data_IF_123687802503
#
_entry.id   IF_123687802503
#
_cell.length_a   1.000
_cell.length_b   1.000
_cell.length_c   1.000
_cell.angle_alpha   90.00
_cell.angle_beta   90.00
_cell.angle_gamma   90.00
#
_symmetry.space_group_name_H-M   'P 1'
#
loop_
_entity.id
_entity.type
_entity.pdbx_description
1 polymer ?
#
# COMPACT_ATOMS: atom_id res chain seq x y z
N UNK A 1 23.93 12.81 27.61
CA UNK A 1 23.21 12.29 26.43
C UNK A 1 22.24 13.50 25.71
N UNK A 2 22.02 14.58 26.65
CA UNK A 2 21.02 15.39 25.22
C UNK A 2 21.68 15.76 24.07
N UNK A 3 22.84 16.22 24.42
CA UNK A 3 23.32 16.69 23.07
C UNK A 3 23.59 15.76 21.66
N UNK A 4 23.96 14.49 22.16
CA UNK A 4 23.92 13.73 21.34
C UNK A 4 22.21 13.72 20.48
N UNK A 5 21.41 13.85 21.15
CA UNK A 5 19.65 13.60 20.47
C UNK A 5 19.73 14.37 20.08
N UNK A 6 20.01 15.90 20.20
CA UNK A 6 19.75 16.92 19.53
C UNK A 6 20.34 17.10 18.49
N UNK A 7 21.61 16.41 18.26
CA UNK A 7 22.41 16.13 16.63
C UNK A 7 21.63 15.26 15.62
N UNK A 8 21.08 13.95 16.58
CA UNK A 8 20.54 12.82 15.57
C UNK A 8 18.65 13.73 15.54
N UNK A 9 18.33 14.74 16.30
CA UNK A 9 17.29 14.93 16.02
C UNK A 9 17.41 15.82 14.62
N UNK A 10 18.25 17.40 15.07
CA UNK A 10 19.26 18.02 13.50
C UNK A 10 19.15 17.51 12.60
N UNK A 11 20.06 16.49 12.41
CA UNK A 11 19.98 15.38 11.36
C UNK A 11 19.12 14.64 10.67
N UNK A 12 17.61 14.13 11.52
CA UNK A 12 16.71 13.76 11.09
C UNK A 12 16.03 14.66 10.11
N UNK A 13 15.98 15.77 10.86
CA UNK A 13 15.44 16.93 9.72
C UNK A 13 15.58 17.18 8.54
N UNK A 14 17.28 17.81 8.85
CA UNK A 14 17.90 17.66 7.27
C UNK A 14 17.62 16.56 6.78
N UNK A 15 17.91 15.48 6.94
CA UNK A 15 17.38 14.31 6.36
C UNK A 15 16.09 14.33 5.61
N UNK A 16 15.06 14.83 6.21
CA UNK A 16 13.57 14.49 5.48
C UNK A 16 13.33 15.92 4.84
N UNK A 17 13.83 17.17 5.12
CA UNK A 17 13.92 18.11 4.21
C UNK A 17 14.61 18.00 2.95
N UNK A 18 15.78 16.99 3.01
CA UNK A 18 16.21 16.57 1.96
C UNK A 18 15.48 15.81 0.68
N UNK A 19 15.16 14.76 1.43
CA UNK A 19 13.72 13.53 0.60
C UNK A 19 13.01 14.38 0.01
N UNK A 20 12.51 15.56 0.84
CA UNK A 20 11.28 16.57 0.10
C UNK A 20 11.68 17.21 -0.89
N UNK A 21 12.90 17.73 -0.59
CA UNK A 21 13.02 18.63 -1.85
C UNK A 21 13.89 17.70 -2.91
N UNK A 22 14.32 16.85 -2.88
CA UNK A 22 14.99 15.43 -3.90
C UNK A 22 13.72 14.76 -4.52
N UNK A 23 12.12 14.74 -3.63
CA UNK A 23 10.90 14.35 -4.06
C UNK A 23 9.82 15.48 -5.01
N UNK A 24 10.49 16.27 -4.56
CA UNK A 24 9.98 17.82 -5.77
C UNK A 24 10.84 17.77 -7.11
N UNK A 25 11.71 17.87 -6.72
CA UNK A 25 12.45 17.87 -8.16
C UNK A 25 12.46 16.93 -9.36
N UNK A 26 12.33 15.68 -8.43
CA UNK A 26 11.77 14.37 -9.46
C UNK A 26 10.32 14.53 -9.65
N UNK A 27 9.59 15.15 -9.75
CA UNK A 27 7.65 15.18 -9.41
C UNK A 27 7.46 15.32 -11.08
N UNK A 28 8.78 15.85 -11.45
CA UNK A 28 8.36 15.04 -13.41
C UNK A 28 7.41 14.31 -13.37
N UNK A 29 5.70 14.86 -13.98
CA UNK A 29 4.69 13.91 -14.16
C UNK A 29 5.10 12.84 -14.46
N UNK A 30 4.97 12.00 -13.83
CA UNK A 30 5.33 10.28 -13.96
C UNK A 30 4.14 9.63 -15.10
N UNK A 31 3.93 9.87 -16.49
CA UNK A 31 3.22 9.37 -17.66
C UNK A 31 2.88 7.96 -17.03
N UNK A 32 3.73 7.17 -16.70
CA UNK A 32 3.79 5.95 -17.17
C UNK A 32 4.03 5.50 -15.21
N UNK A 33 2.79 5.01 -14.95
CA UNK A 33 3.05 4.47 -13.23
C UNK A 33 3.48 2.51 -13.98
N UNK A 34 4.34 2.21 -12.94
CA UNK A 34 4.64 0.90 -12.52
C UNK A 34 4.81 0.41 -11.25
N UNK A 35 4.27 -0.57 -10.71
CA UNK A 35 4.82 -1.17 -9.36
C UNK A 35 5.76 -0.73 -9.13
N UNK A 36 6.13 0.39 -7.99
CA UNK A 36 7.04 1.28 -7.53
C UNK A 36 7.76 0.58 -6.10
N UNK A 37 9.03 -0.12 -6.44
CA UNK A 37 9.67 -0.67 -5.12
C UNK A 37 9.64 0.22 -4.04
N UNK A 38 9.75 1.75 -4.09
CA UNK A 38 9.54 2.41 -2.83
C UNK A 38 8.25 2.66 -2.16
N UNK A 39 7.20 2.74 -3.41
CA UNK A 39 6.05 2.10 -2.68
C UNK A 39 5.71 1.01 -2.17
N UNK A 40 6.01 -0.03 -2.47
CA UNK A 40 5.93 -1.65 -1.88
C UNK A 40 6.40 -1.34 -0.79
N UNK A 41 7.70 -0.96 -0.04
CA UNK A 41 8.07 -0.96 1.03
C UNK A 41 7.15 -0.09 1.86
N UNK A 42 7.32 1.15 1.49
CA UNK A 42 6.25 2.19 2.70
C UNK A 42 5.35 1.54 2.74
N UNK A 43 4.34 0.52 1.69
CA UNK A 43 2.85 -0.23 2.12
C UNK A 43 3.68 -1.07 3.26
N UNK A 44 4.61 -2.12 3.37
CA UNK A 44 4.36 -3.18 4.27
C UNK A 44 5.69 -3.09 5.52
N UNK A 45 6.50 -2.01 5.35
CA UNK A 45 7.11 -1.63 6.05
C UNK A 45 6.48 -2.24 7.81
N UNK A 46 5.41 -1.28 8.28
CA UNK A 46 5.18 -1.50 9.42
C UNK A 46 4.75 -3.16 9.61
N UNK A 47 4.77 -3.64 8.64
CA UNK A 47 4.18 -5.15 8.94
C UNK A 47 5.17 -6.04 8.89
N UNK A 48 6.16 -5.82 7.89
CA UNK A 48 7.73 -6.09 8.12
C UNK A 48 8.49 -5.83 9.29
N UNK A 49 8.60 -5.02 10.05
CA UNK A 49 8.86 -4.28 10.75
C UNK A 49 8.64 -5.20 12.10
N UNK A 50 6.89 -5.48 13.01
CA UNK A 50 6.09 -6.13 13.39
C UNK A 50 6.54 -7.86 13.06
N UNK A 51 6.28 -8.47 12.17
CA UNK A 51 6.77 -9.50 11.88
C UNK A 51 8.32 -9.86 12.10
N UNK A 52 8.99 -9.00 11.98
CA UNK A 52 10.45 -9.11 12.96
C UNK A 52 10.57 -9.04 14.33
N UNK A 53 10.08 -7.83 14.42
CA UNK A 53 9.96 -8.00 15.70
C UNK A 53 9.23 -9.47 16.83
N UNK A 54 8.51 -9.90 16.43
CA UNK A 54 7.56 -10.50 16.70
C UNK A 54 8.36 -12.30 16.63
N UNK A 55 9.10 -12.31 15.62
CA UNK A 55 10.28 -13.50 15.32
C UNK A 55 10.95 -13.34 16.16
N UNK A 56 11.51 -12.08 16.19
CA UNK A 56 12.73 -12.16 17.28
C UNK A 56 12.62 -12.21 18.90
N UNK A 57 11.79 -11.86 18.97
CA UNK A 57 11.01 -12.15 20.39
C UNK A 57 10.53 -13.86 20.48
N UNK A 58 9.67 -14.60 19.75
CA UNK A 58 9.74 -15.97 19.85
C UNK A 58 11.06 -17.04 19.92
N UNK A 59 11.61 -16.48 18.73
CA UNK A 59 12.99 -16.80 17.95
C UNK A 59 13.93 -17.05 19.11
N UNK A 60 14.25 -16.39 20.32
CA UNK A 60 14.77 -15.59 21.56
C UNK A 60 14.17 -17.06 22.66
N UNK A 61 12.94 -16.63 22.91
CA UNK A 61 12.30 -18.24 23.97
C UNK A 61 12.70 -19.11 22.80
N UNK A 62 13.30 -19.80 22.08
CA UNK A 62 13.69 -21.10 21.45
C UNK A 62 14.50 -21.84 21.93
N UNK A 63 16.15 -20.79 22.35
CA UNK A 63 17.56 -21.01 22.22
C UNK A 63 17.55 -20.58 23.67
N UNK A 64 16.77 -20.50 24.34
CA UNK A 64 17.07 -19.96 25.72
C UNK A 64 16.56 -21.07 26.95
N UNK A 65 17.54 -22.06 27.89
CA UNK A 65 16.60 -23.02 28.21
C UNK A 65 15.87 -22.48 29.39
N UNK A 66 16.75 -21.13 30.07
CA UNK A 66 17.15 -21.20 31.86
C UNK A 66 15.58 -19.74 31.55
N UNK A 67 14.41 -19.42 30.33
CA UNK A 67 13.33 -18.75 30.66
C UNK A 67 12.00 -18.97 31.59
N UNK A 68 11.93 -17.91 32.77
CA UNK A 68 10.92 -18.11 33.82
C UNK A 68 9.84 -17.99 33.16
N UNK A 69 8.98 -18.62 33.42
CA UNK A 69 7.63 -18.80 32.79
C UNK A 69 6.42 -17.44 32.51
N UNK A 70 6.84 -16.76 33.55
CA UNK A 70 6.45 -15.42 33.36
C UNK A 70 7.27 -14.21 32.15
N UNK A 71 7.88 -14.18 31.95
CA UNK A 71 8.82 -14.20 30.31
C UNK A 71 8.28 -14.79 29.35
N UNK A 72 7.90 -16.25 29.56
CA UNK A 72 7.34 -17.01 28.58
C UNK A 72 6.02 -16.29 27.74
N UNK A 73 5.33 -16.61 28.94
CA UNK A 73 3.83 -15.40 28.93
C UNK A 73 3.92 -14.63 28.05
N UNK A 74 4.96 -13.00 28.72
CA UNK A 74 4.89 -11.96 27.91
C UNK A 74 5.43 -12.09 26.44
N UNK A 75 6.21 -12.77 26.12
CA UNK A 75 7.20 -13.06 25.23
C UNK A 75 5.79 -13.91 23.83
N UNK A 76 5.45 -14.91 24.29
CA UNK A 76 4.09 -15.32 23.16
C UNK A 76 3.43 -14.32 23.28
N UNK A 77 2.60 -13.66 24.51
CA UNK A 77 1.73 -12.92 24.25
C UNK A 77 1.93 -11.73 23.01
N UNK A 78 2.55 -10.79 23.50
CA UNK A 78 3.36 -10.21 22.49
C UNK A 78 3.93 -10.53 21.21
N UNK A 79 4.71 -11.52 21.20
CA UNK A 79 4.54 -11.96 19.50
C UNK A 79 3.57 -12.51 18.70
N UNK A 80 2.76 -12.85 19.88
CA UNK A 80 1.35 -13.55 18.76
C UNK A 80 0.70 -12.35 17.97
N UNK A 81 0.49 -11.27 19.04
CA UNK A 81 0.05 -10.17 19.03
C UNK A 81 0.66 -9.30 17.61
N UNK A 82 1.53 -9.30 17.47
CA UNK A 82 2.70 -8.53 16.77
C UNK A 82 2.68 -9.13 15.54
N UNK A 83 2.58 -10.80 15.43
CA UNK A 83 2.23 -11.70 14.13
C UNK A 83 0.58 -11.71 13.63
N UNK A 84 -0.21 -11.35 14.54
CA UNK A 84 -1.96 -11.14 14.31
C UNK A 84 -2.18 -9.78 13.45
N UNK A 85 -0.86 -8.59 13.38
CA UNK A 85 -0.89 -7.63 13.39
C UNK A 85 -0.24 -8.08 12.20
N UNK A 86 0.85 -8.48 11.31
CA UNK A 86 1.51 -8.49 10.62
C UNK A 86 1.19 -8.99 9.68
N UNK A 87 0.55 -10.06 9.79
CA UNK A 87 -0.15 -11.76 8.27
C UNK A 87 -1.04 -11.07 7.64
N UNK A 88 -1.92 -10.58 8.12
CA UNK A 88 -3.43 -10.04 7.53
C UNK A 88 -2.86 -8.94 6.68
N UNK A 89 -1.59 -7.82 6.59
CA UNK A 89 -1.63 -6.82 5.75
C UNK A 89 -0.75 -7.57 4.78
N UNK A 90 0.67 -8.67 4.96
CA UNK A 90 1.51 -9.54 4.08
C UNK A 90 0.57 -10.09 3.25
N UNK A 91 -0.55 -10.82 3.74
CA UNK A 91 -1.02 -11.17 2.85
C UNK A 91 -1.95 -10.52 1.78
N UNK A 92 -2.88 -9.49 2.28
CA UNK A 92 -3.25 -8.21 0.84
C UNK A 92 -1.84 -8.03 0.37
N UNK A 93 -1.08 -7.58 0.80
CA UNK A 93 0.13 -7.32 0.11
C UNK A 93 0.50 -7.99 -0.96
N UNK A 94 0.70 -9.28 -0.97
CA UNK A 94 1.59 -10.42 -1.64
C UNK A 94 -0.08 -10.73 -2.73
N UNK A 95 -1.09 -10.70 -2.29
CA UNK A 95 -2.45 -10.75 -3.12
C UNK A 95 -2.03 -9.58 -4.37
N UNK A 96 -2.12 -8.52 -3.92
CA UNK A 96 -1.97 -7.07 -4.83
C UNK A 96 -0.64 -7.29 -5.46
N UNK A 97 0.37 -7.50 -5.20
CA UNK A 97 1.74 -7.44 -5.46
C UNK A 97 1.34 -8.89 -6.57
N UNK A 98 1.12 -9.70 -6.51
CA UNK A 98 0.66 -10.76 -7.37
C UNK A 98 -0.41 -9.85 -8.65
N UNK A 99 -1.06 -9.47 -8.29
CA UNK A 99 -2.00 -8.79 -9.49
C UNK A 99 -1.42 -7.78 -9.95
N UNK A 100 -0.61 -7.01 -9.71
CA UNK A 100 -0.14 -5.79 -10.30
C UNK A 100 1.22 -6.78 -10.97
N UNK A 101 2.22 -7.25 -10.87
CA UNK A 101 3.42 -7.52 -10.90
C UNK A 101 3.60 -7.23 -12.84
N UNK A 102 2.90 -7.31 -13.44
CA UNK A 102 2.81 -7.36 -15.18
C UNK A 102 1.98 -6.85 -15.45
N UNK A 103 1.50 -5.45 -14.63
CA UNK A 103 0.11 -4.39 -14.85
C UNK A 103 1.27 -2.53 -14.88
N UNK A 104 0.78 -2.34 -16.18
CA UNK A 104 1.38 -0.75 -15.76
C UNK A 104 0.34 0.01 -16.57
N UNK A 105 0.16 0.94 -15.93
CA UNK A 105 -0.89 1.94 -16.03
C UNK A 105 0.09 3.43 -16.58
N UNK A 106 -0.84 3.89 -17.61
CA UNK A 106 -0.17 5.42 -18.46
C UNK A 106 -1.56 6.18 -18.22
N UNK A 107 -1.33 7.50 -17.36
CA UNK A 107 -2.31 8.58 -17.54
C UNK A 107 -1.77 10.14 -18.56
N UNK A 108 -2.66 9.82 -19.01
CA UNK A 108 -2.85 11.34 -19.77
C UNK A 108 -4.21 12.15 -19.59
N UNK A 109 -3.07 13.07 -18.60
CA UNK A 109 -3.74 14.16 -18.50
C UNK A 109 -5.17 15.13 -19.41
N UNK A 110 -3.69 15.35 -20.55
CA UNK A 110 -4.49 16.45 -21.49
C UNK A 110 -5.90 16.01 -22.23
N UNK A 111 -5.88 14.59 -22.39
CA UNK A 111 -7.05 13.72 -22.97
C UNK A 111 -8.12 13.39 -21.52
N UNK A 112 -7.73 12.91 -20.52
CA UNK A 112 -8.64 12.77 -19.71
C UNK A 112 -8.69 11.12 -19.87
N UNK A 113 -7.77 10.79 -20.58
CA UNK A 113 -7.12 9.12 -20.79
C UNK A 113 -6.54 8.44 -19.55
N UNK A 114 -6.69 7.47 -19.32
CA UNK A 114 -5.80 6.28 -18.69
C UNK A 114 -5.98 5.12 -19.31
N UNK A 115 -4.54 4.52 -19.80
CA UNK A 115 -4.23 3.23 -20.77
C UNK A 115 -4.19 1.97 -19.75
N UNK A 116 -4.64 1.34 -19.58
CA UNK A 116 -4.28 0.04 -18.26
C UNK A 116 -3.64 -1.41 -19.21
N UNK A 117 -2.27 -1.14 -19.19
CA UNK A 117 -1.37 -2.75 -19.89
C UNK A 117 -2.03 -3.82 -18.57
N UNK A 118 -2.39 -5.00 -19.14
CA UNK A 118 -2.45 -6.25 -18.24
C UNK A 118 -1.70 -7.20 -19.20
N UNK A 119 -1.34 -8.46 -19.07
CA UNK A 119 -1.10 -9.34 -19.32
C UNK A 119 -2.30 -9.76 -20.53
N UNK A 120 -3.71 -9.47 -20.11
CA UNK A 120 -4.54 -10.06 -21.11
C UNK A 120 -5.14 -8.81 -21.90
N UNK A 121 -4.47 -7.90 -21.99
CA UNK A 121 -4.91 -7.09 -23.00
C UNK A 121 -4.58 -5.66 -22.77
N UNK A 122 -4.93 -4.70 -23.07
CA UNK A 122 -5.05 -3.19 -23.40
C UNK A 122 -6.11 -2.83 -23.21
N UNK A 123 -6.30 -1.98 -22.18
CA UNK A 123 -7.62 -1.35 -21.91
C UNK A 123 -7.56 -0.18 -21.85
N UNK A 124 -8.04 1.28 -22.90
CA UNK A 124 -8.08 2.45 -23.03
C UNK A 124 -9.28 2.98 -22.30
N UNK A 125 -8.99 3.65 -20.72
CA UNK A 125 -10.24 4.13 -20.03
C UNK A 125 -10.25 5.68 -20.29
N UNK A 126 -11.15 5.56 -20.74
CA UNK A 126 -11.83 7.58 -21.48
C UNK A 126 -13.25 7.19 -20.19
N UNK A 127 -14.28 8.60 -20.03
CA UNK A 127 -15.04 8.45 -19.44
C UNK A 127 -16.35 8.14 -19.97
N UNK A 128 -16.20 8.03 -21.46
CA UNK A 128 -17.50 7.28 -22.01
C UNK A 128 -17.61 5.89 -21.91
N UNK A 129 -16.52 5.11 -21.98
CA UNK A 129 -16.65 3.67 -21.74
C UNK A 129 -16.56 3.38 -20.33
N UNK A 130 -16.42 4.15 -19.29
CA UNK A 130 -16.41 3.65 -18.12
C UNK A 130 -18.22 3.81 -17.52
N UNK A 131 -18.94 2.98 -17.41
CA UNK A 131 -19.86 2.90 -16.54
C UNK A 131 -20.13 3.66 -15.27
N UNK A 132 -19.35 2.79 -13.83
CA UNK A 132 -19.27 3.60 -13.08
C UNK A 132 -17.70 3.69 -11.70
N UNK A 133 -17.58 3.48 -11.06
CA UNK A 133 -16.61 3.19 -10.18
C UNK A 133 -16.77 2.84 -9.09
N UNK A 134 -16.26 1.47 -8.66
CA UNK A 134 -16.45 1.52 -7.21
C UNK A 134 -15.03 1.11 -6.37
N UNK A 135 -15.08 2.41 -5.32
CA UNK A 135 -13.81 2.13 -4.63
C UNK A 135 -14.17 0.94 -3.44
N UNK A 136 -12.67 0.49 -3.45
CA UNK A 136 -13.48 -0.63 -2.25
C UNK A 136 -11.98 -0.47 -1.02
N UNK A 137 -12.87 0.14 0.10
CA UNK A 137 -11.59 0.96 1.34
C UNK A 137 -11.96 -0.06 2.54
N UNK A 138 -10.86 -0.19 3.47
CA UNK A 138 -11.12 -0.95 4.99
C UNK A 138 -11.40 0.04 5.57
N UNK A 139 -12.58 -0.40 6.91
CA UNK A 139 -13.12 0.40 7.49
C UNK A 139 -12.48 1.65 8.18
N UNK A 140 -11.03 1.02 8.57
CA UNK A 140 -10.47 1.92 9.79
C UNK A 140 -9.30 2.38 8.44
N UNK A 141 -9.62 3.84 8.35
CA UNK A 141 -8.54 4.79 7.87
C UNK A 141 -6.94 4.84 8.92
N UNK A 142 -7.33 4.76 9.79
CA UNK A 142 -6.22 5.30 11.02
C UNK A 142 -5.06 4.12 11.38
N UNK A 143 -5.36 2.99 10.75
CA UNK A 143 -4.63 1.84 11.17
C UNK A 143 -3.67 1.56 9.79
N UNK A 144 -2.28 1.25 10.01
CA UNK A 144 -1.19 0.91 8.96
C UNK A 144 -1.68 0.47 7.98
N UNK A 145 -2.89 -0.67 8.36
CA UNK A 145 -3.58 -1.69 7.04
C UNK A 145 -4.45 -0.64 5.95
N UNK A 146 -4.63 0.70 6.36
CA UNK A 146 -5.64 1.32 5.92
C UNK A 146 -5.35 1.92 4.56
N UNK A 147 -4.12 1.48 4.10
CA UNK A 147 -3.20 2.18 2.82
C UNK A 147 -3.27 0.99 1.39
N UNK A 148 -4.41 -0.11 2.06
CA UNK A 148 -4.61 -1.24 1.30
C UNK A 148 -6.16 -0.32 0.61
N UNK A 149 -6.40 -0.41 -0.68
CA UNK A 149 -7.65 -0.04 -1.59
C UNK A 149 -7.63 -0.44 -2.80
N UNK A 150 -8.63 -0.34 -3.31
CA UNK A 150 -8.41 -0.85 -4.75
C UNK A 150 -9.93 -0.12 -5.12
N UNK A 151 -9.75 0.01 -6.78
CA UNK A 151 -11.31 0.47 -7.76
C UNK A 151 -11.49 -0.57 -8.22
N UNK A 152 -12.72 -0.67 -8.61
CA UNK A 152 -13.27 -1.46 -9.50
C UNK A 152 -13.69 -0.76 -10.94
N UNK A 153 -13.17 -0.44 -11.61
CA UNK A 153 -13.67 0.01 -13.14
C UNK A 153 -14.51 -1.18 -13.79
N UNK A 154 -16.35 -1.08 -13.60
CA UNK A 154 -17.00 -1.57 -14.52
C UNK A 154 -16.89 -0.69 -16.08
N UNK A 155 -16.97 -1.18 -17.55
CA UNK A 155 -16.96 -0.90 -18.31
C UNK A 155 -18.34 -0.55 -18.81
N UNK A 156 -18.75 -0.22 -19.94
CA UNK A 156 -20.25 -0.58 -20.30
C UNK A 156 -20.24 -1.45 -21.57
N UNK A 157 -19.11 -2.46 -22.04
CA UNK A 157 -19.44 -3.56 -22.22
C UNK A 157 -19.42 -4.37 -20.85
N UNK A 158 -19.71 -3.85 -19.91
CA UNK A 158 -20.03 -5.14 -18.50
C UNK A 158 -18.64 -6.03 -17.91
N UNK A 159 -17.26 -5.39 -18.69
CA UNK A 159 -15.90 -6.14 -18.47
C UNK A 159 -15.87 -4.96 -16.97
N UNK A 160 -14.88 -5.70 -16.00
CA UNK A 160 -14.31 -5.36 -14.71
C UNK A 160 -13.05 -5.01 -14.44
N UNK A 161 -12.30 -4.05 -14.40
CA UNK A 161 -10.77 -3.62 -14.28
C UNK A 161 -10.68 -3.48 -12.76
N UNK A 162 -10.14 -4.01 -11.98
CA UNK A 162 -9.10 -3.59 -10.79
C UNK A 162 -8.19 -3.07 -10.90
N UNK A 163 -7.94 -2.14 -10.02
CA UNK A 163 -7.06 -1.22 -9.59
C UNK A 163 -6.50 -0.82 -8.74
N UNK A 164 -5.54 -1.41 -8.03
CA UNK A 164 -4.75 -1.70 -6.46
C UNK A 164 -4.10 0.13 -6.62
N UNK A 165 -4.25 0.36 -5.12
CA UNK A 165 -3.67 1.60 -4.32
C UNK A 165 -2.02 0.62 -4.46
N UNK A 166 -1.06 -0.29 -4.97
CA UNK A 166 0.31 -0.77 -5.07
C UNK A 166 0.58 0.07 -6.09
N UNK A 167 -0.46 0.08 -7.42
CA UNK A 167 0.09 0.40 -8.59
C UNK A 167 -0.09 1.84 -8.90
N UNK A 168 -1.19 2.48 -8.33
CA UNK A 168 -1.46 4.14 -8.78
C UNK A 168 -1.90 4.63 -7.54
N UNK A 169 -1.67 5.90 -7.37
CA UNK A 169 -2.81 6.84 -6.43
C UNK A 169 -3.88 6.78 -6.75
N UNK A 170 -4.77 6.07 -6.72
CA UNK A 170 -6.59 6.15 -6.76
C UNK A 170 -6.81 7.25 -6.64
N UNK A 171 -6.45 8.10 -6.16
CA UNK A 171 -7.17 9.72 -6.09
C UNK A 171 -7.00 10.34 -7.23
N UNK A 172 -5.52 10.23 -7.81
CA UNK A 172 -4.64 11.00 -9.11
C UNK A 172 -5.63 9.87 -10.04
N UNK A 173 -5.88 8.65 -10.12
CA UNK A 173 -7.01 8.02 -11.13
C UNK A 173 -8.05 8.68 -11.22
N UNK A 174 -8.82 8.78 -10.33
CA UNK A 174 -10.32 8.93 -9.87
C UNK A 174 -10.45 11.06 -10.72
N UNK A 175 -9.59 11.67 -10.73
CA UNK A 175 -9.50 12.69 -10.53
C UNK A 175 -9.77 13.05 -12.16
N UNK A 176 -9.33 11.69 -12.98
CA UNK A 176 -9.67 11.77 -14.50
C UNK A 176 -10.63 11.57 -15.03
N UNK A 177 -11.72 11.29 -14.19
CA UNK A 177 -13.24 11.21 -14.69
C UNK A 177 -13.96 11.68 -13.45
N UNK A 178 -14.08 12.82 -13.12
CA UNK A 178 -15.24 13.37 -12.37
C UNK A 178 -16.59 13.17 -12.34
N UNK A 179 -16.72 13.04 -13.99
CA UNK A 179 -18.11 12.92 -13.94
C UNK A 179 -19.02 11.71 -13.95
N UNK A 180 -17.91 10.49 -13.88
CA UNK A 180 -18.61 9.07 -13.72
C UNK A 180 -19.09 8.76 -12.02
N UNK A 181 -19.90 7.80 -12.19
CA UNK A 181 -20.80 7.42 -10.94
C UNK A 181 -19.54 6.92 -9.86
N UNK A 182 -19.60 7.25 -8.76
CA UNK A 182 -18.54 6.84 -8.14
C UNK A 182 -19.18 6.52 -6.68
N UNK A 183 -19.06 4.72 -6.20
CA UNK A 183 -19.28 4.51 -5.25
C UNK A 183 -18.37 3.85 -3.87
N UNK A 184 -18.87 4.39 -2.89
CA UNK A 184 -17.67 3.88 -1.64
C UNK A 184 -17.98 2.29 -1.23
N UNK A 185 -17.01 1.00 -1.48
CA UNK A 185 -18.13 -0.38 -0.54
C UNK A 185 -16.80 0.00 0.64
N UNK A 186 -17.27 -0.71 1.96
CA UNK A 186 -16.07 -0.85 3.33
C UNK A 186 -16.45 -2.14 3.47
N UNK A 187 -15.29 -3.31 3.41
CA UNK A 187 -14.84 -4.38 3.64
C UNK A 187 -13.86 -4.72 4.57
N UNK A 188 -13.97 -5.19 5.52
CA UNK A 188 -13.79 -5.52 6.74
C UNK A 188 -11.61 -6.25 6.52
N UNK A 189 -11.66 -6.52 5.51
CA UNK A 189 -10.19 -7.23 4.44
C UNK A 189 -10.35 -6.96 3.18
N UNK A 190 -9.43 -5.67 2.74
CA UNK A 190 -9.78 -5.68 1.33
C UNK A 190 -8.88 -6.67 0.42
N UNK A 191 -9.02 -7.77 0.36
CA UNK A 191 -8.98 -8.98 -0.31
C UNK A 191 -9.75 -8.55 -1.75
N UNK A 192 -8.74 -8.50 -2.93
CA UNK A 192 -9.72 -8.84 -4.41
C UNK A 192 -10.51 -9.76 -4.63
#
# INVERSE_FOLDING_TARGET
>A
MLGLLLKIAALAIAAQYGVRFFSWLFRKQQRVFYLSPMRQFKMVFWSLLSFWLGGTMLGTLLRDPNVTPLELGIAIGLGSLLFLFALPTLLVHFQYWRHERENAMELEKETNTALLLQPNGRYLLNQQHIREITEVQCPTKRFFWSSYQYLVISLTDGQQLKVTSLLIDLEQLKALWPRVPYQTKTKWVCFL
#
